data_IF_671037864320
#
_entry.id   IF_671037864320
#
_cell.length_a   1.000
_cell.length_b   1.000
_cell.length_c   1.000
_cell.angle_alpha   90.00
_cell.angle_beta   90.00
_cell.angle_gamma   90.00
#
_symmetry.space_group_name_H-M   'P 1'
#
loop_
_entity.id
_entity.type
_entity.pdbx_description
1 polymer ?
#
# COMPACT_ATOMS: atom_id res chain seq x y z
N UNK A 1 -3.87 18.29 20.22
CA UNK A 1 -2.86 17.81 21.02
C UNK A 1 -2.57 16.43 19.44
N UNK A 2 -1.11 16.53 19.37
CA UNK A 2 -0.93 15.28 17.90
C UNK A 2 -1.12 13.96 18.38
N UNK A 3 -2.49 13.62 18.00
CA UNK A 3 -2.65 12.53 17.55
C UNK A 3 -1.26 11.39 17.14
N UNK A 4 -1.17 10.10 17.32
CA UNK A 4 -0.20 9.42 16.76
C UNK A 4 -0.66 9.02 15.43
N UNK A 5 0.20 9.06 14.56
CA UNK A 5 -0.40 8.51 13.35
C UNK A 5 -0.59 6.68 13.33
N UNK A 6 -1.50 6.80 12.23
CA UNK A 6 -2.28 4.89 12.35
C UNK A 6 -1.13 3.66 12.06
N UNK A 7 -0.32 4.32 11.18
CA UNK A 7 0.45 3.58 10.91
C UNK A 7 1.95 4.36 11.43
N UNK A 8 3.10 4.41 12.02
CA UNK A 8 4.09 4.31 12.29
C UNK A 8 5.12 3.27 11.09
N UNK A 9 6.05 4.01 10.29
CA UNK A 9 6.79 3.81 9.31
C UNK A 9 7.78 3.52 10.40
N UNK A 10 8.75 1.77 10.44
CA UNK A 10 9.66 1.68 10.60
C UNK A 10 10.50 0.88 9.49
N UNK A 11 11.67 0.96 10.07
CA UNK A 11 13.00 0.12 9.20
C UNK A 11 12.55 -1.18 8.54
N UNK A 12 11.67 -2.47 9.44
CA UNK A 12 11.15 -3.37 9.16
C UNK A 12 10.72 -3.77 8.09
N UNK A 13 10.08 -2.52 7.91
CA UNK A 13 8.86 -2.19 6.28
C UNK A 13 10.09 -1.55 5.49
N UNK A 14 10.94 -1.33 5.51
CA UNK A 14 12.53 -1.26 4.44
C UNK A 14 12.60 -2.74 4.09
N UNK A 15 12.58 -3.18 2.66
CA UNK A 15 12.94 -4.35 1.83
C UNK A 15 14.25 -3.75 1.74
N UNK A 16 15.27 -2.70 1.66
CA UNK A 16 16.21 -2.43 0.81
C UNK A 16 16.99 -2.27 -0.04
N UNK A 17 15.65 -1.82 -0.82
CA UNK A 17 15.29 -1.00 -2.38
C UNK A 17 14.96 -0.06 -2.47
N UNK A 18 15.93 0.74 -2.61
CA UNK A 18 15.48 2.16 -2.08
C UNK A 18 13.82 3.15 -3.03
N UNK A 19 13.82 2.81 -4.10
CA UNK A 19 12.76 3.16 -4.82
C UNK A 19 11.55 2.66 -4.10
N UNK A 20 11.33 1.52 -4.02
CA UNK A 20 10.26 0.80 -3.53
C UNK A 20 10.15 1.30 -2.16
N UNK A 21 11.39 1.28 -0.86
CA UNK A 21 11.08 1.75 0.53
C UNK A 21 10.36 3.40 0.24
N UNK A 22 10.80 4.00 -0.94
CA UNK A 22 10.25 5.23 -0.88
C UNK A 22 8.59 5.49 -1.55
N UNK A 23 8.36 4.11 -2.14
CA UNK A 23 6.58 4.07 -2.54
C UNK A 23 5.83 3.33 -1.29
N UNK A 24 6.59 2.65 -0.93
CA UNK A 24 5.70 1.85 0.64
C UNK A 24 5.62 3.31 1.66
N UNK A 25 6.57 3.89 1.49
CA UNK A 25 6.27 5.65 2.66
C UNK A 25 5.26 6.42 2.04
N UNK A 26 4.93 6.03 0.60
CA UNK A 26 4.13 7.27 0.53
C UNK A 26 2.72 6.33 0.45
N UNK A 27 3.11 5.14 0.50
CA UNK A 27 1.66 4.65 0.82
C UNK A 27 0.96 4.46 2.26
N UNK A 28 1.88 4.24 2.98
CA UNK A 28 1.82 4.41 4.44
C UNK A 28 1.49 5.89 4.87
N UNK A 29 1.29 6.69 4.27
CA UNK A 29 0.96 8.22 4.42
C UNK A 29 -0.14 8.35 4.33
N UNK A 30 -0.18 8.24 2.48
CA UNK A 30 -2.13 7.75 1.88
C UNK A 30 -3.13 6.57 2.85
N UNK A 31 -2.48 6.16 3.39
CA UNK A 31 -3.47 4.89 4.23
C UNK A 31 -3.69 6.02 5.69
N UNK A 32 -2.80 7.11 6.43
CA UNK A 32 -2.78 7.74 7.23
C UNK A 32 -3.17 8.80 7.35
N UNK A 33 -3.33 9.57 6.01
CA UNK A 33 -4.04 10.50 5.91
C UNK A 33 -5.90 9.96 5.59
N UNK A 34 -5.96 8.78 4.48
CA UNK A 34 -7.55 8.31 4.79
C UNK A 34 -7.67 7.94 6.54
N UNK A 35 -7.03 7.50 6.98
CA UNK A 35 -7.41 7.43 8.46
C UNK A 35 -7.99 8.16 9.25
N UNK A 36 -7.22 9.84 9.00
CA UNK A 36 -7.79 10.73 9.59
C UNK A 36 -8.80 11.41 9.38
N UNK A 37 -9.16 10.89 8.20
CA UNK A 37 -10.87 11.36 7.34
C UNK A 37 -11.96 10.81 8.29
N UNK A 38 -11.60 9.34 7.96
CA UNK A 38 -12.72 8.18 8.65
C UNK A 38 -12.80 8.45 10.02
N UNK A 39 -12.28 9.35 10.72
CA UNK A 39 -12.05 9.84 12.16
C UNK A 39 -12.68 10.71 12.60
N UNK A 40 -13.18 11.83 11.43
CA UNK A 40 -14.10 13.25 11.69
C UNK A 40 -15.44 12.60 10.95
N UNK A 41 -16.54 13.11 11.63
CA UNK A 41 -17.92 13.56 10.68
C UNK A 41 -17.51 14.22 9.19
N UNK A 42 -16.77 13.50 8.40
CA UNK A 42 -16.04 14.52 7.75
C UNK A 42 -16.16 13.60 6.10
N UNK A 43 -16.27 14.80 5.80
CA UNK A 43 -16.73 15.52 4.01
C UNK A 43 -16.30 13.84 3.29
N UNK A 44 -17.30 13.17 2.59
CA UNK A 44 -17.81 11.99 1.83
C UNK A 44 -16.50 12.06 0.47
N UNK A 45 -16.65 13.62 -0.10
CA UNK A 45 -16.26 13.60 -1.24
C UNK A 45 -14.50 14.17 -0.63
N UNK A 46 -14.13 14.22 0.33
CA UNK A 46 -12.52 14.47 0.41
C UNK A 46 -12.56 12.65 1.14
N UNK A 47 -12.59 12.18 1.34
CA UNK A 47 -12.78 10.74 1.67
C UNK A 47 -12.79 10.09 0.44
N UNK A 48 -13.40 9.77 -0.18
CA UNK A 48 -13.55 9.76 -1.74
C UNK A 48 -12.37 10.10 -2.73
N UNK A 49 -11.73 11.60 -2.31
CA UNK A 49 -10.35 11.54 -2.99
C UNK A 49 -8.92 11.50 -2.30
N UNK A 50 -9.53 11.02 -1.28
CA UNK A 50 -8.12 10.18 -0.41
C UNK A 50 -8.46 9.14 -0.87
N UNK A 51 -9.24 8.07 -1.16
CA UNK A 51 -9.39 6.80 -1.53
C UNK A 51 -8.77 6.36 -2.86
N UNK A 52 -9.06 7.34 -4.04
CA UNK A 52 -8.59 7.67 -5.40
C UNK A 52 -7.21 7.82 -5.01
N UNK A 53 -6.69 8.45 -4.51
CA UNK A 53 -5.04 9.22 -4.45
C UNK A 53 -4.72 7.62 -4.32
N UNK A 54 -4.83 7.00 -2.79
CA UNK A 54 -4.38 5.59 -2.49
C UNK A 54 -4.19 4.59 -3.37
N UNK A 55 -5.37 4.52 -4.44
CA UNK A 55 -5.52 3.38 -5.33
C UNK A 55 -4.27 3.84 -6.08
N UNK A 56 -4.50 5.36 -6.91
CA UNK A 56 -3.01 5.64 -7.55
C UNK A 56 -1.65 5.50 -7.38
N UNK A 57 -1.41 5.83 -5.85
CA UNK A 57 -0.11 5.08 -5.47
C UNK A 57 -0.12 3.74 -5.38
N UNK A 58 -0.65 3.05 -5.51
CA UNK A 58 -0.66 1.30 -5.04
C UNK A 58 -0.84 1.38 -6.77
N UNK A 59 -1.40 1.12 -7.53
CA UNK A 59 -0.98 1.07 -8.70
C UNK A 59 0.15 1.22 -9.44
N UNK A 60 0.64 2.81 -9.57
CA UNK A 60 1.81 2.93 -9.93
C UNK A 60 3.02 2.22 -9.24
N UNK A 61 3.12 2.23 -8.05
CA UNK A 61 3.65 1.18 -6.97
C UNK A 61 4.14 -0.23 -7.56
N UNK A 62 2.89 -0.83 -7.94
CA UNK A 62 2.63 -2.17 -8.43
C UNK A 62 2.94 -2.55 -9.46
N UNK A 63 2.47 -1.26 -10.76
CA UNK A 63 3.27 -1.30 -11.64
C UNK A 63 4.47 -1.22 -12.28
N UNK A 64 5.34 -0.37 -11.30
CA UNK A 64 6.92 -0.01 -11.32
C UNK A 64 7.27 -1.39 -10.69
N UNK A 65 7.11 -2.25 -9.48
CA UNK A 65 7.54 -3.27 -8.59
C UNK A 65 7.61 -4.14 -9.48
N UNK A 66 6.34 -4.77 -10.40
CA UNK A 66 5.93 -5.87 -11.77
C UNK A 66 6.65 -5.80 -12.64
N UNK A 67 7.50 -4.65 -13.77
CA UNK A 67 7.77 -4.07 -14.28
C UNK A 67 9.53 -4.53 -13.63
N UNK A 68 9.56 -4.53 -12.63
CA UNK A 68 11.20 -4.79 -12.49
C UNK A 68 11.38 -6.46 -12.22
N UNK A 69 10.71 -6.63 -11.49
CA UNK A 69 10.64 -8.05 -11.28
C UNK A 69 10.26 -8.71 -12.59
N UNK A 70 9.47 -8.26 -13.73
CA UNK A 70 9.44 -9.20 -14.73
C UNK A 70 10.83 -9.10 -15.45
N UNK A 71 11.70 -7.45 -15.64
CA UNK A 71 12.90 -7.26 -16.27
C UNK A 71 13.96 -8.56 -16.17
N UNK A 72 13.79 -8.34 -14.66
CA UNK A 72 15.10 -9.45 -13.96
C UNK A 72 14.79 -10.92 -13.60
N UNK A 73 13.49 -10.90 -14.31
CA UNK A 73 13.24 -12.97 -13.85
C UNK A 73 12.77 -13.27 -12.79
N UNK A 74 12.17 -12.67 -11.84
CA UNK A 74 12.57 -12.67 -10.57
C UNK A 74 11.27 -13.83 -9.96
N UNK A 75 11.67 -14.67 -9.55
CA UNK A 75 10.55 -15.85 -9.30
C UNK A 75 9.11 -15.28 -8.56
N UNK A 76 8.41 -16.30 -8.63
CA UNK A 76 7.18 -15.91 -8.23
C UNK A 76 5.99 -14.40 -8.51
N UNK A 77 6.68 -14.16 -9.51
CA UNK A 77 6.00 -12.69 -10.10
C UNK A 77 4.46 -13.03 -9.99
N UNK A 78 3.79 -14.23 -10.53
CA UNK A 78 2.67 -14.66 -11.25
C UNK A 78 1.56 -14.97 -9.90
N UNK A 79 2.42 -15.34 -8.16
CA UNK A 79 1.65 -14.98 -7.41
C UNK A 79 1.81 -13.41 -6.89
N UNK A 80 2.38 -12.83 -6.62
CA UNK A 80 2.91 -11.21 -6.18
C UNK A 80 2.25 -10.19 -7.17
N UNK A 81 1.45 -10.60 -8.61
CA UNK A 81 0.95 -9.69 -9.10
C UNK A 81 -0.58 -10.07 -8.53
N UNK A 82 -1.17 -11.59 -8.01
CA UNK A 82 -2.19 -11.78 -7.37
C UNK A 82 -2.69 -10.84 -6.43
N UNK A 83 -1.61 -10.69 -5.43
CA UNK A 83 -2.16 -10.29 -4.61
C UNK A 83 -2.09 -8.76 -4.62
N UNK A 84 -1.43 -8.13 -5.42
CA UNK A 84 -1.53 -6.50 -5.93
C UNK A 84 -3.28 -6.42 -6.69
N UNK A 85 -3.58 -7.53 -7.65
CA UNK A 85 -4.76 -7.65 -8.24
C UNK A 85 -6.10 -7.37 -6.75
N UNK A 86 -5.73 -8.28 -5.80
CA UNK A 86 -6.62 -8.38 -4.75
C UNK A 86 -6.51 -7.47 -3.55
N UNK A 87 -5.67 -6.78 -3.50
CA UNK A 87 -6.18 -5.06 -3.17
C UNK A 87 -6.23 -4.88 -3.88
N UNK A 88 -5.84 -4.18 -5.14
CA UNK A 88 -6.68 -3.05 -5.80
C UNK A 88 -8.29 -3.34 -5.80
N UNK A 89 -8.94 -4.86 -5.73
CA UNK A 89 -10.02 -4.90 -5.88
C UNK A 89 -10.96 -4.18 -4.31
N UNK A 90 -10.27 -4.83 -2.91
CA UNK A 90 -10.46 -4.75 -2.34
C UNK A 90 -10.65 -3.08 -1.80
N UNK A 91 -9.80 -1.55 -2.37
CA UNK A 91 -9.49 -0.96 -1.91
C UNK A 91 -10.62 -0.06 -2.70
N UNK A 92 -10.59 -0.74 -3.96
CA UNK A 92 -11.80 0.05 -5.11
C UNK A 92 -13.18 -0.23 -4.14
N UNK A 93 -13.06 -1.39 -3.52
CA UNK A 93 -14.62 -1.80 -2.92
C UNK A 93 -15.07 -0.27 -1.62
N UNK A 94 -14.16 0.43 -1.62
CA UNK A 94 -13.85 1.44 -0.68
C UNK A 94 -14.78 2.63 -1.08
N UNK A 95 -14.74 2.66 -2.33
CA UNK A 95 -15.65 3.68 -2.76
C UNK A 95 -16.77 3.54 -2.98
N UNK A 96 -17.75 1.94 -2.86
CA UNK A 96 -18.92 2.06 -2.82
C UNK A 96 -19.44 1.55 -1.42
N UNK A 97 -18.44 1.55 -0.21
CA UNK A 97 -18.89 1.48 1.44
C UNK A 97 -19.23 2.47 1.96
N UNK A 98 -18.76 3.79 1.09
CA UNK A 98 -19.49 5.15 1.86
C UNK A 98 -18.84 5.70 2.98
N UNK A 99 -18.75 6.18 3.65
CA UNK A 99 -18.45 7.09 4.72
C UNK A 99 -18.85 6.49 6.19
N UNK A 100 -19.00 5.31 5.97
CA UNK A 100 -19.30 4.09 7.25
C UNK A 100 -18.39 4.33 8.25
N UNK A 101 -18.38 4.89 9.56
CA UNK A 101 -17.08 4.60 10.24
C UNK A 101 -16.74 3.66 10.85
N UNK A 102 -17.58 2.74 10.51
CA UNK A 102 -16.99 1.05 11.16
C UNK A 102 -16.31 0.25 9.63
N UNK A 103 -17.13 0.46 8.73
CA UNK A 103 -16.58 -0.29 7.66
C UNK A 103 -15.32 0.33 7.08
N UNK A 104 -15.00 1.41 7.04
CA UNK A 104 -13.58 2.46 7.19
C UNK A 104 -12.80 1.98 8.31
N UNK A 105 -13.07 2.13 9.43
CA UNK A 105 -12.03 1.33 10.33
C UNK A 105 -11.72 0.31 10.26
N UNK A 106 -12.53 -0.77 10.23
CA UNK A 106 -12.54 -2.17 9.23
C UNK A 106 -11.30 -2.55 8.26
N UNK A 107 -11.54 -1.67 7.14
CA UNK A 107 -10.69 -1.55 5.77
C UNK A 107 -9.66 -0.75 6.32
N UNK A 108 -9.25 0.17 7.10
CA UNK A 108 -7.79 0.81 7.33
C UNK A 108 -7.33 -0.28 8.12
N UNK A 109 -7.82 -0.86 8.85
CA UNK A 109 -7.19 -2.34 9.89
C UNK A 109 -6.80 -3.34 8.91
N UNK A 110 -7.42 -3.99 7.91
CA UNK A 110 -7.54 -4.76 6.89
C UNK A 110 -6.02 -3.91 6.11
N UNK A 111 -6.01 -2.75 4.97
CA UNK A 111 -4.79 -2.18 4.50
C UNK A 111 -3.56 -2.30 5.55
N UNK A 112 -3.65 -1.92 6.75
CA UNK A 112 -2.60 -2.02 7.39
C UNK A 112 -2.01 -3.33 7.68
N UNK A 113 -2.73 -4.68 7.84
CA UNK A 113 -2.29 -5.59 8.13
C UNK A 113 -1.49 -6.33 7.07
N UNK A 114 -2.44 -6.22 5.63
CA UNK A 114 -2.12 -6.59 4.34
C UNK A 114 -0.34 -5.39 3.77
N UNK A 115 -0.49 -4.20 4.43
CA UNK A 115 1.14 -3.89 4.00
C UNK A 115 2.09 -4.09 4.69
N UNK A 116 1.96 -4.73 6.06
CA UNK A 116 2.77 -5.16 6.83
C UNK A 116 3.03 -6.52 6.73
N UNK A 117 2.42 -7.49 6.08
CA UNK A 117 2.06 -8.98 5.88
C UNK A 117 2.75 -9.05 4.17
N UNK A 118 2.26 -8.31 3.35
CA UNK A 118 2.80 -7.95 1.83
C UNK A 118 4.12 -7.71 1.99
N UNK A 119 4.61 -6.39 2.48
CA UNK A 119 5.92 -6.11 2.65
C UNK A 119 7.05 -6.80 3.22
N UNK A 120 7.02 -7.48 4.08
CA UNK A 120 7.44 -7.95 5.04
C UNK A 120 7.59 -9.43 4.41
N UNK A 121 6.81 -10.25 3.98
CA UNK A 121 6.91 -11.82 3.40
C UNK A 121 7.10 -11.45 2.14
N UNK A 122 6.23 -10.80 1.18
CA UNK A 122 6.33 -11.05 -0.28
C UNK A 122 7.48 -10.15 -0.62
N UNK A 123 7.21 -8.98 -0.61
CA UNK A 123 8.74 -7.85 -0.97
C UNK A 123 10.42 -8.17 -0.52
N UNK A 124 10.52 -8.58 0.32
CA UNK A 124 11.53 -9.08 0.97
C UNK A 124 11.75 -10.50 0.23
N UNK A 125 11.12 -11.58 -0.32
CA UNK A 125 11.32 -12.82 -0.76
C UNK A 125 12.11 -12.34 -2.61
N UNK A 126 12.25 -10.76 -2.68
CA UNK A 126 12.88 -11.18 -4.12
C UNK A 126 14.00 -10.02 -3.82
N UNK A 127 14.13 -9.68 -2.65
CA UNK A 127 15.55 -8.93 -2.38
C UNK A 127 16.69 -9.33 -2.98
N UNK A 128 17.03 -10.48 -2.95
CA UNK A 128 18.25 -11.36 -3.36
C UNK A 128 18.20 -11.65 -4.97
N UNK A 129 17.27 -11.96 -5.43
CA UNK A 129 16.81 -11.51 -6.77
C UNK A 129 17.11 -10.28 -7.41
N UNK A 130 17.30 -9.19 -6.63
CA UNK A 130 17.24 -7.84 -7.24
C UNK A 130 18.43 -7.38 -6.65
N UNK A 131 19.46 -7.47 -5.86
CA UNK A 131 20.09 -7.31 -5.22
C UNK A 131 21.80 -7.09 -6.18
N UNK A 132 22.05 -5.51 -5.93
CA UNK A 132 22.97 -5.09 -7.09
C UNK A 132 22.35 -4.97 -8.33
N UNK A 133 21.60 -4.75 -8.51
CA UNK A 133 20.64 -4.98 -9.91
C UNK A 133 20.15 -3.43 -9.77
N UNK A 134 20.48 -2.42 -11.37
CA UNK A 134 19.52 -1.24 -11.12
C UNK A 134 18.06 -1.28 -11.14
N UNK A 135 17.24 -0.59 -10.28
CA UNK A 135 16.02 -0.70 -10.17
C UNK A 135 16.00 1.12 -11.06
N UNK A 136 14.96 0.69 -12.22
CA UNK A 136 14.09 2.13 -12.81
C UNK A 136 12.95 2.05 -13.13
#
# INVERSE_FOLDING_TARGET
MSSKPFIVWHDELAIGIEPFDREHRDMVDAINHLHSLGSSEGDAAAFSAAVDRLIRIAEDHFTHEERVLRHHRCPNLVMHQREHDELLDDVTALRLLGNDPKEVANMLQMLRDWLFDHVVHFDRGYHDCLKGKEIR
#
